data_IF_324988061237
#
_entry.id   IF_324988061237
#
_cell.length_a   1.000
_cell.length_b   1.000
_cell.length_c   1.000
_cell.angle_alpha   90.00
_cell.angle_beta   90.00
_cell.angle_gamma   90.00
#
_symmetry.space_group_name_H-M   'P 1'
#
loop_
_entity.id
_entity.type
_entity.pdbx_description
1 polymer ?
#
# COMPACT_ATOMS: atom_id res chain seq x y z
N UNK A 1 23.44 19.61 18.04
CA UNK A 1 22.11 19.50 17.23
C UNK A 1 20.70 19.39 16.97
N UNK A 2 20.16 20.37 16.58
CA UNK A 2 18.85 20.41 16.97
C UNK A 2 17.64 19.45 15.60
N UNK A 3 16.87 18.26 16.10
CA UNK A 3 16.80 17.53 15.64
C UNK A 3 15.31 18.07 14.83
N UNK A 4 15.29 18.40 13.71
CA UNK A 4 14.16 18.67 12.73
C UNK A 4 13.05 17.44 13.29
N UNK A 5 11.84 17.78 13.88
CA UNK A 5 10.67 17.35 13.92
C UNK A 5 9.83 16.56 12.55
N UNK A 6 10.48 15.62 11.90
CA UNK A 6 9.82 15.63 10.67
C UNK A 6 8.03 15.33 11.11
N UNK A 7 7.25 16.28 10.70
CA UNK A 7 5.66 15.90 11.47
C UNK A 7 5.14 14.94 10.21
N UNK A 8 5.08 13.79 11.09
CA UNK A 8 4.29 12.35 10.19
C UNK A 8 3.07 12.59 9.46
N UNK A 9 3.06 12.36 7.91
CA UNK A 9 2.31 12.72 6.96
C UNK A 9 2.73 13.72 5.81
N UNK A 10 3.93 14.63 6.21
CA UNK A 10 4.04 15.65 5.25
C UNK A 10 4.87 14.79 3.82
N UNK A 11 4.98 13.84 4.30
CA UNK A 11 6.21 13.35 2.96
C UNK A 11 4.67 12.67 1.51
N UNK A 12 3.35 12.76 2.02
CA UNK A 12 2.39 12.17 1.42
C UNK A 12 1.53 13.90 1.15
N UNK A 13 1.97 14.97 1.33
CA UNK A 13 1.06 15.96 1.25
C UNK A 13 1.60 16.71 -0.25
N UNK A 14 0.58 17.27 -0.89
CA UNK A 14 0.39 17.10 -2.29
C UNK A 14 0.95 16.07 -3.45
N UNK A 15 0.67 14.85 -3.06
CA UNK A 15 0.86 13.94 -3.43
C UNK A 15 0.12 13.74 -4.67
N UNK A 16 0.06 13.13 -5.55
CA UNK A 16 -1.19 13.12 -6.94
C UNK A 16 -1.56 11.83 -6.01
N UNK A 17 -2.91 11.14 -6.70
CA UNK A 17 -3.85 10.68 -6.64
C UNK A 17 -4.40 9.70 -7.79
N UNK A 18 -4.50 8.60 -7.41
CA UNK A 18 -4.84 7.53 -9.33
C UNK A 18 -5.73 7.63 -9.41
N UNK A 19 -6.46 7.61 -10.33
CA UNK A 19 -7.88 8.01 -10.94
C UNK A 19 -8.34 6.81 -11.04
N UNK A 20 -7.93 5.50 -10.63
CA UNK A 20 -8.18 4.41 -10.78
C UNK A 20 -9.59 4.23 -9.11
N UNK A 21 -10.71 3.52 -9.74
CA UNK A 21 -11.40 3.03 -8.70
C UNK A 21 -11.17 2.15 -7.26
N UNK A 22 -11.57 3.12 -6.12
CA UNK A 22 -11.06 2.33 -4.96
C UNK A 22 -12.27 0.79 -4.57
N UNK A 23 -11.67 -0.11 -5.98
CA UNK A 23 -12.70 -0.53 -5.69
C UNK A 23 -11.30 -2.62 -5.04
N UNK A 24 -12.17 -2.70 -4.16
CA UNK A 24 -10.96 -3.61 -2.86
C UNK A 24 -11.26 -4.94 -3.48
N UNK A 25 -10.55 -5.84 -3.73
CA UNK A 25 -11.08 -7.30 -3.82
C UNK A 25 -10.69 -8.08 -2.65
N UNK A 26 -11.40 -9.42 -2.25
CA UNK A 26 -11.18 -10.45 -1.44
C UNK A 26 -9.83 -10.40 -1.27
N UNK A 27 -9.28 -10.82 0.09
CA UNK A 27 -7.91 -11.48 0.37
C UNK A 27 -7.27 -12.44 -0.05
N UNK A 28 -5.85 -12.35 -1.23
CA UNK A 28 -5.65 -13.58 -1.79
C UNK A 28 -4.35 -13.83 -1.40
N UNK A 29 -4.21 -15.17 0.00
CA UNK A 29 -3.16 -15.86 0.88
C UNK A 29 -1.96 -15.84 -0.54
N UNK A 30 -1.72 -16.37 -1.00
CA UNK A 30 -0.72 -16.29 -2.34
C UNK A 30 0.12 -15.23 -2.61
N UNK A 31 -0.19 -14.13 -2.42
CA UNK A 31 0.13 -12.63 -2.56
C UNK A 31 1.32 -12.73 -1.34
N UNK A 32 2.61 -13.09 -1.43
CA UNK A 32 3.75 -12.73 -0.55
C UNK A 32 4.06 -11.46 -0.28
N UNK A 33 4.88 -11.28 1.30
CA UNK A 33 4.81 -9.80 1.63
C UNK A 33 6.28 -9.35 0.62
N UNK A 34 6.25 -7.73 0.10
CA UNK A 34 7.32 -7.20 -0.04
C UNK A 34 8.81 -7.63 -0.10
N UNK A 35 9.59 -7.77 -0.36
CA UNK A 35 11.19 -8.21 -0.03
C UNK A 35 11.38 -9.72 0.25
N UNK A 36 10.21 -10.45 0.42
CA UNK A 36 10.07 -11.93 0.55
C UNK A 36 11.04 -12.11 -0.63
N UNK A 37 11.93 -13.29 -0.62
CA UNK A 37 13.39 -13.92 -1.20
C UNK A 37 12.17 -14.81 -2.34
N UNK A 38 12.89 -14.86 -3.64
CA UNK A 38 12.23 -15.92 -4.67
C UNK A 38 11.76 -17.33 -3.82
N UNK A 39 10.83 -17.86 -4.47
CA UNK A 39 10.11 -18.85 -3.95
C UNK A 39 9.28 -19.93 -5.00
N UNK A 40 8.79 -21.44 -4.99
CA UNK A 40 8.16 -21.66 -5.56
C UNK A 40 6.77 -21.20 -5.48
N UNK A 41 6.06 -20.41 -4.81
CA UNK A 41 5.05 -19.31 -5.03
C UNK A 41 5.10 -18.59 -6.36
N UNK A 42 6.31 -18.11 -6.94
CA UNK A 42 6.43 -17.47 -7.79
C UNK A 42 6.42 -17.84 -8.98
N UNK A 43 5.87 -19.20 -8.95
CA UNK A 43 6.10 -20.00 -10.54
C UNK A 43 4.75 -19.48 -11.45
N UNK A 44 3.94 -18.82 -11.08
CA UNK A 44 2.83 -17.99 -11.98
C UNK A 44 3.09 -16.81 -11.57
N UNK A 45 3.70 -16.08 -11.40
CA UNK A 45 4.42 -14.65 -11.41
C UNK A 45 4.68 -14.77 -10.33
N UNK A 46 5.50 -12.96 -9.88
CA UNK A 46 6.27 -12.54 -8.52
C UNK A 46 4.84 -11.89 -8.15
N UNK A 47 4.19 -12.51 -7.62
CA UNK A 47 2.97 -11.54 -6.32
C UNK A 47 3.26 -10.90 -5.48
N UNK A 48 3.39 -10.19 -4.89
CA UNK A 48 3.65 -9.22 -3.61
C UNK A 48 2.36 -8.17 -2.91
N UNK A 49 2.55 -8.23 -1.56
CA UNK A 49 1.68 -7.62 -0.82
C UNK A 49 2.10 -6.57 -0.19
N UNK A 50 2.08 -5.29 0.54
CA UNK A 50 2.44 -4.62 1.21
C UNK A 50 1.05 -4.23 1.70
N UNK A 51 1.17 -3.77 3.54
CA UNK A 51 -0.19 -3.38 3.95
C UNK A 51 -0.11 -2.07 3.86
N UNK A 52 -1.14 -1.36 4.12
CA UNK A 52 -1.69 -0.09 3.95
C UNK A 52 -0.77 1.24 4.75
N UNK A 53 -0.76 0.22 6.01
CA UNK A 53 -0.18 1.02 7.60
C UNK A 53 1.32 1.08 6.42
N UNK A 54 2.18 0.31 6.26
CA UNK A 54 3.81 0.22 5.93
C UNK A 54 3.69 1.10 4.95
N UNK A 55 2.73 1.14 3.32
CA UNK A 55 2.71 1.62 2.62
C UNK A 55 2.86 3.22 3.05
N UNK A 56 2.09 4.10 4.15
CA UNK A 56 1.78 5.16 4.30
C UNK A 56 3.01 5.21 5.23
N UNK A 57 3.81 4.52 6.05
CA UNK A 57 4.91 5.02 6.87
C UNK A 57 6.13 5.29 6.22
N UNK A 58 6.43 5.37 5.00
CA UNK A 58 7.19 6.23 4.06
C UNK A 58 7.12 7.56 4.38
N UNK A 59 8.27 7.50 4.48
CA UNK A 59 8.72 9.16 5.22
C UNK A 59 9.83 9.88 4.06
N UNK A 60 10.62 9.36 3.00
CA UNK A 60 11.44 10.13 2.43
C UNK A 60 11.59 9.55 0.76
N UNK A 61 12.16 9.75 0.02
CA UNK A 61 12.17 9.52 -1.64
C UNK A 61 13.06 8.15 -0.83
N UNK A 62 14.25 7.91 -0.47
CA UNK A 62 14.92 6.81 0.15
C UNK A 62 14.42 6.07 0.59
N UNK A 63 12.93 5.52 1.34
CA UNK A 63 12.24 4.59 1.42
C UNK A 63 11.72 4.26 0.28
N UNK A 64 11.17 4.91 -0.31
CA UNK A 64 10.53 5.00 -1.96
C UNK A 64 11.59 4.39 -2.80
N UNK A 65 12.57 4.34 -2.91
CA UNK A 65 14.12 4.18 -3.85
C UNK A 65 14.30 2.28 -3.35
N UNK A 66 14.05 2.25 -2.09
CA UNK A 66 13.97 1.18 -1.48
C UNK A 66 13.09 0.30 -1.83
N UNK A 67 11.61 0.37 -1.58
CA UNK A 67 10.39 -0.07 -1.77
C UNK A 67 10.79 -0.48 -3.48
N UNK A 68 11.23 0.54 -4.36
CA UNK A 68 11.17 0.61 -5.86
C UNK A 68 11.74 -1.17 -6.29
N UNK A 69 12.91 -1.27 -5.94
CA UNK A 69 14.37 -2.56 -5.79
C UNK A 69 13.56 -3.50 -5.20
N UNK A 70 12.46 -3.51 -4.31
CA UNK A 70 12.15 -4.51 -3.46
C UNK A 70 11.30 -5.09 -4.50
N UNK A 71 10.15 -4.55 -5.36
CA UNK A 71 9.29 -4.29 -6.48
C UNK A 71 9.56 -4.54 -7.56
N UNK A 72 11.19 -4.62 -8.13
CA UNK A 72 11.50 -5.26 -9.17
C UNK A 72 11.11 -6.64 -9.93
N UNK A 73 11.10 -6.90 -11.04
CA UNK A 73 10.21 -7.84 -11.72
C UNK A 73 8.94 -8.33 -10.87
N UNK A 74 8.38 -7.79 -9.83
CA UNK A 74 6.59 -8.06 -9.61
C UNK A 74 5.81 -7.94 -10.83
N UNK A 75 5.12 -8.89 -10.86
CA UNK A 75 3.85 -9.03 -12.12
C UNK A 75 2.54 -8.44 -11.32
N UNK A 76 2.54 -8.43 -10.24
CA UNK A 76 1.35 -8.17 -9.71
C UNK A 76 1.13 -7.82 -7.85
N UNK A 77 0.85 -6.68 -7.59
CA UNK A 77 0.93 -5.97 -6.50
C UNK A 77 -0.46 -5.73 -5.88
N UNK A 78 -0.75 -6.13 -4.24
CA UNK A 78 -1.81 -5.84 -3.37
C UNK A 78 -0.98 -5.12 -2.50
N UNK A 79 -2.08 -4.15 -1.93
CA UNK A 79 -1.97 -3.16 -0.94
C UNK A 79 -2.81 -3.79 -0.16
N UNK A 80 -2.64 -4.12 1.14
CA UNK A 80 -3.69 -5.04 1.81
C UNK A 80 -4.35 -3.76 2.91
N UNK A 81 -5.12 -3.51 2.95
CA UNK A 81 -6.10 -2.27 3.46
C UNK A 81 -6.40 -3.29 4.62
N UNK A 82 -5.11 -3.06 6.02
CA UNK A 82 -5.31 -3.51 7.25
C UNK A 82 -5.71 -2.33 8.62
N UNK A 83 -5.71 -1.20 8.21
CA UNK A 83 -6.66 -0.18 8.96
C UNK A 83 -7.86 0.56 8.34
N UNK A 84 -9.06 0.27 9.53
CA UNK A 84 -10.10 0.89 9.06
C UNK A 84 -10.60 1.65 10.10
N UNK A 85 -10.55 3.25 9.45
CA UNK A 85 -10.98 4.50 10.85
C UNK A 85 -11.89 4.13 11.18
N UNK A 86 -12.12 4.08 12.71
CA UNK A 86 -13.06 3.79 13.78
C UNK A 86 -14.03 4.94 13.68
N UNK A 87 -13.29 6.12 13.28
CA UNK A 87 -14.43 7.75 13.20
C UNK A 87 -14.89 7.34 12.08
N UNK A 88 -16.54 7.51 11.53
CA UNK A 88 -17.58 7.50 11.10
C UNK A 88 -17.90 9.10 10.64
N UNK A 89 -16.86 9.74 10.35
CA UNK A 89 -17.16 11.08 10.12
C UNK A 89 -16.81 10.98 8.20
N UNK A 90 -18.26 11.85 7.70
CA UNK A 90 -17.69 12.27 6.38
C UNK A 90 -16.50 12.70 5.97
N UNK A 91 -15.73 13.88 6.28
CA UNK A 91 -14.47 14.13 6.15
C UNK A 91 -13.41 13.42 6.49
N UNK A 92 -12.96 12.69 7.55
CA UNK A 92 -12.19 11.05 7.96
C UNK A 92 -12.10 10.17 6.62
N UNK A 93 -13.14 9.46 6.71
CA UNK A 93 -13.26 8.69 5.58
C UNK A 93 -12.72 9.37 3.85
N UNK A 94 -13.36 11.10 3.65
CA UNK A 94 -12.72 11.32 2.48
C UNK A 94 -11.07 11.34 2.62
N UNK A 95 -10.58 11.59 3.39
CA UNK A 95 -9.05 12.09 4.02
C UNK A 95 -8.31 10.59 3.76
N UNK A 96 -9.07 9.36 4.33
CA UNK A 96 -8.81 7.76 4.07
C UNK A 96 -8.61 7.83 2.85
N UNK A 97 -9.65 8.27 1.64
CA UNK A 97 -10.34 7.83 1.27
C UNK A 97 -8.77 8.25 -0.47
N UNK A 98 -8.70 9.62 0.03
CA UNK A 98 -7.61 10.14 -0.71
C UNK A 98 -5.93 9.71 -0.17
N UNK A 99 -5.85 9.12 1.09
CA UNK A 99 -4.51 8.43 1.34
C UNK A 99 -4.60 7.40 0.37
N UNK A 100 -5.69 6.66 0.60
CA UNK A 100 -5.85 5.21 -0.28
C UNK A 100 -5.12 5.24 -1.62
N UNK A 101 -6.21 6.66 -2.15
CA UNK A 101 -5.40 7.02 -3.91
C UNK A 101 -4.13 6.96 -4.07
N UNK A 102 -3.76 8.34 -2.88
CA UNK A 102 -2.23 8.38 -3.26
C UNK A 102 -1.22 7.26 -3.03
N UNK A 103 -1.63 6.53 -1.88
CA UNK A 103 -0.52 5.24 -1.76
C UNK A 103 -0.99 4.46 -3.52
N UNK A 104 -2.17 3.97 -3.92
CA UNK A 104 -2.11 3.29 -4.94
C UNK A 104 -1.02 4.17 -5.83
N UNK A 105 -1.64 5.70 -6.18
CA UNK A 105 -0.47 6.07 -7.43
C UNK A 105 0.76 6.05 -6.98
N UNK A 106 1.51 6.35 -5.58
CA UNK A 106 2.93 5.45 -5.69
C UNK A 106 3.60 4.48 -6.12
N UNK A 107 2.28 3.24 -6.23
CA UNK A 107 3.10 2.25 -6.99
C UNK A 107 2.64 2.20 -7.90
N UNK A 108 1.71 2.60 -9.09
CA UNK A 108 1.20 2.54 -9.73
C UNK A 108 2.28 3.25 -10.76
N UNK A 109 3.26 4.81 -10.14
CA UNK A 109 4.44 5.51 -10.59
C UNK A 109 5.73 4.35 -10.43
N UNK A 110 5.77 3.66 -9.29
CA UNK A 110 7.07 3.13 -9.56
C UNK A 110 7.28 1.55 -10.06
N UNK A 111 5.68 0.97 -10.18
CA UNK A 111 5.84 -0.13 -11.44
C UNK A 111 5.00 0.08 -12.63
N UNK A 112 4.93 0.47 -13.29
CA UNK A 112 3.74 1.18 -14.37
C UNK A 112 3.19 0.12 -15.19
N UNK A 113 4.16 -1.43 -15.19
CA UNK A 113 3.18 -2.04 -16.06
C UNK A 113 3.02 -3.24 -15.14
N UNK A 114 2.58 -3.45 -13.88
CA UNK A 114 2.26 -4.14 -13.15
C UNK A 114 0.90 -3.58 -12.47
N UNK A 115 0.06 -4.91 -12.38
CA UNK A 115 -1.34 -4.93 -11.80
C UNK A 115 -1.28 -4.60 -10.35
N UNK A 116 -1.64 -2.97 -9.79
CA UNK A 116 -1.97 -2.81 -8.23
C UNK A 116 -3.59 -3.05 -8.20
N UNK A 117 -3.57 -3.49 -7.00
CA UNK A 117 -4.65 -3.61 -6.38
C UNK A 117 -5.10 -3.82 -4.53
N UNK A 118 -6.00 -3.31 -4.48
CA UNK A 118 -6.39 -3.21 -3.39
C UNK A 118 -7.19 -4.31 -2.42
N UNK A 119 -6.86 -4.84 -1.77
CA UNK A 119 -7.10 -6.14 -0.88
C UNK A 119 -8.06 -5.67 0.37
N UNK A 120 -8.89 -6.41 0.71
CA UNK A 120 -9.56 -6.38 1.77
C UNK A 120 -9.27 -7.73 2.80
N UNK A 121 -8.52 -7.35 3.93
CA UNK A 121 -8.46 -8.68 4.94
C UNK A 121 -10.26 -9.19 5.89
N UNK A 122 -10.06 -10.54 5.93
CA UNK A 122 -11.28 -10.75 6.46
C UNK A 122 -11.54 -10.54 7.35
N UNK A 123 -12.72 -10.11 7.36
CA UNK A 123 -13.34 -9.46 8.88
C UNK A 123 -12.53 -11.12 9.70
N UNK A 124 -12.10 -10.27 11.10
CA UNK A 124 -11.69 -11.64 12.25
C UNK A 124 -13.12 -10.96 12.98
N UNK A 125 -14.23 -12.13 12.84
CA UNK A 125 -14.84 -11.85 13.69
C UNK A 125 -14.36 -12.01 15.00
N UNK A 126 -14.42 -11.46 15.89
CA UNK A 126 -14.09 -11.72 17.05
C UNK A 126 -14.59 -12.63 18.03
N UNK A 127 -14.21 -13.85 18.27
CA UNK A 127 -14.94 -15.03 19.24
C UNK A 127 -15.22 -14.11 19.73
N UNK A 128 -16.73 -14.19 19.86
CA UNK A 128 -17.63 -14.29 20.90
C UNK A 128 -17.44 -14.87 22.52
#
# INVERSE_FOLDING_TARGET
MKKSYRLPGVFWDHRPESISALESVAYNPFYLKVGHPECLFDYNGKHRCISLTELLSLSSQTAVDSLARQLLNVTAIAIICDYKPEFYGSIANKFFQHRIRQALRLLEDLVPDTAVTLMQLPNRKSVS
#
